data_IF_294647038188
#
_entry.id   IF_294647038188
#
_cell.length_a   1.000
_cell.length_b   1.000
_cell.length_c   1.000
_cell.angle_alpha   90.00
_cell.angle_beta   90.00
_cell.angle_gamma   90.00
#
_symmetry.space_group_name_H-M   'P 1'
#
loop_
_entity.id
_entity.type
_entity.pdbx_description
1 polymer ?
#
# COMPACT_ATOMS: atom_id res chain seq x y z
N UNK A 1 16.37 6.53 -7.49
CA UNK A 1 16.42 5.77 -9.28
C UNK A 1 16.49 4.41 -8.29
N UNK A 2 15.36 3.75 -9.02
CA UNK A 2 15.47 2.20 -8.44
C UNK A 2 15.09 2.07 -10.52
N UNK A 3 16.15 1.17 -10.47
CA UNK A 3 16.30 0.45 -11.72
C UNK A 3 14.83 1.00 -12.47
N UNK A 4 15.44 0.82 -13.61
CA UNK A 4 14.06 1.45 -15.11
C UNK A 4 13.13 0.03 -15.28
N UNK A 5 13.29 -0.82 -14.03
CA UNK A 5 12.31 -1.97 -14.50
C UNK A 5 11.40 -1.73 -13.58
N UNK A 6 11.60 -0.88 -12.38
CA UNK A 6 11.01 -1.11 -11.17
C UNK A 6 10.18 -0.07 -10.47
N UNK A 7 8.89 -0.24 -10.35
CA UNK A 7 8.11 0.67 -10.23
C UNK A 7 6.94 0.49 -9.00
N UNK A 8 6.28 2.09 -8.55
CA UNK A 8 5.43 1.57 -7.09
C UNK A 8 4.05 1.44 -7.83
N UNK A 9 3.26 0.50 -7.35
CA UNK A 9 1.90 0.69 -7.65
C UNK A 9 1.04 1.23 -5.96
N UNK A 10 0.43 2.11 -6.09
CA UNK A 10 -0.72 2.62 -5.19
C UNK A 10 -2.41 2.34 -5.69
N UNK A 11 -2.46 1.63 -4.29
CA UNK A 11 -4.22 1.20 -4.15
C UNK A 11 -5.00 2.36 -3.91
N UNK A 12 -6.28 2.86 -4.49
CA UNK A 12 -6.93 3.72 -3.82
C UNK A 12 -8.15 3.15 -3.62
N UNK A 13 -8.72 3.29 -2.84
CA UNK A 13 -10.71 3.32 -2.69
C UNK A 13 -11.41 4.38 -3.48
N UNK A 14 -12.21 3.99 -4.01
CA UNK A 14 -12.64 4.78 -5.21
C UNK A 14 -13.12 5.81 -4.60
N UNK A 15 -13.87 5.77 -2.77
CA UNK A 15 -14.42 7.40 -3.06
C UNK A 15 -13.36 7.92 -2.09
N UNK A 16 -12.28 7.60 -1.80
CA UNK A 16 -10.97 8.48 -1.03
C UNK A 16 -10.12 8.65 -1.97
N UNK A 17 -10.04 8.50 -3.49
CA UNK A 17 -9.04 8.68 -4.11
C UNK A 17 -8.67 9.68 -4.48
N UNK A 18 -9.54 11.03 -4.66
CA UNK A 18 -8.93 12.08 -4.77
C UNK A 18 -8.06 12.45 -3.70
N UNK A 19 -8.13 12.29 -2.37
CA UNK A 19 -7.45 12.90 -1.08
C UNK A 19 -6.30 12.40 -0.87
N UNK A 20 -6.49 10.49 -1.51
CA UNK A 20 -4.80 10.03 -1.50
C UNK A 20 -4.22 9.99 -2.61
N UNK A 21 -4.53 10.72 -3.49
CA UNK A 21 -3.42 11.04 -4.78
C UNK A 21 -3.12 12.20 -4.55
N UNK A 22 -4.05 13.00 -3.86
CA UNK A 22 -2.85 14.43 -3.79
C UNK A 22 -1.96 14.44 -2.54
N UNK A 23 -1.67 13.01 -1.74
CA UNK A 23 -0.48 12.56 -1.09
C UNK A 23 0.39 12.94 -1.72
N UNK A 24 1.61 13.44 -1.36
CA UNK A 24 3.12 14.26 -2.17
C UNK A 24 3.53 12.97 -2.28
N UNK A 25 3.62 11.46 -2.02
CA UNK A 25 4.35 9.85 -2.68
C UNK A 25 3.30 9.51 -4.01
N UNK A 26 2.15 10.08 -3.97
CA UNK A 26 1.35 9.75 -5.49
C UNK A 26 1.36 10.99 -5.94
N UNK A 27 1.78 12.11 -6.07
CA UNK A 27 1.61 13.33 -7.06
C UNK A 27 2.44 12.67 -8.43
N UNK A 28 1.36 12.81 -9.59
CA UNK A 28 2.26 12.65 -10.98
C UNK A 28 3.49 13.27 -11.04
N UNK A 29 4.48 12.25 -11.67
CA UNK A 29 5.61 13.11 -11.95
C UNK A 29 5.27 14.09 -13.30
N UNK A 30 6.78 14.60 -12.94
CA UNK A 30 6.92 15.87 -14.08
C UNK A 30 7.20 14.97 -15.72
N UNK A 31 6.49 14.93 -16.37
CA UNK A 31 6.90 14.34 -17.67
C UNK A 31 6.67 15.47 -18.94
N UNK A 32 7.57 15.27 -20.24
CA UNK A 32 7.12 15.91 -21.58
C UNK A 32 5.90 15.23 -22.37
N UNK A 33 4.65 15.91 -22.06
CA UNK A 33 3.83 15.86 -22.84
C UNK A 33 3.79 15.54 -24.32
N UNK A 34 4.78 14.57 -24.62
CA UNK A 34 3.82 14.26 -26.70
C UNK A 34 2.92 14.40 -27.31
N UNK A 35 2.35 14.55 -28.27
CA UNK A 35 1.19 14.70 -28.82
C UNK A 35 0.70 13.33 -28.99
N UNK A 36 1.01 12.06 -29.06
CA UNK A 36 0.53 10.83 -28.79
C UNK A 36 -0.13 11.22 -27.21
N UNK A 37 0.72 11.68 -25.80
CA UNK A 37 0.20 11.63 -24.63
C UNK A 37 -1.30 12.64 -24.58
N UNK A 38 -1.51 13.77 -25.40
CA UNK A 38 -2.23 14.14 -25.31
C UNK A 38 -3.56 14.33 -25.61
N UNK A 39 -3.36 13.32 -26.89
CA UNK A 39 -4.57 12.13 -27.77
C UNK A 39 -5.11 11.13 -26.76
N UNK A 40 -4.43 10.82 -26.20
CA UNK A 40 -5.53 9.92 -24.97
C UNK A 40 -5.41 10.50 -23.83
N UNK A 41 -5.07 11.84 -23.11
CA UNK A 41 -5.73 11.79 -22.24
C UNK A 41 -7.09 12.89 -22.52
N UNK A 42 -6.89 13.64 -23.64
CA UNK A 42 -8.20 14.18 -24.36
C UNK A 42 -9.25 13.10 -24.44
N UNK A 43 -9.06 12.07 -25.09
CA UNK A 43 -9.81 11.12 -24.90
C UNK A 43 -10.58 10.58 -23.55
N UNK A 44 -9.42 10.57 -22.27
CA UNK A 44 -10.16 9.81 -21.25
C UNK A 44 -10.55 11.12 -20.30
N UNK A 45 -10.03 12.12 -20.48
CA UNK A 45 -11.12 13.41 -20.26
C UNK A 45 -12.26 13.02 -20.27
N UNK A 46 -12.86 12.90 -20.74
CA UNK A 46 -14.13 12.91 -21.89
C UNK A 46 -14.92 11.60 -20.93
N UNK A 47 -14.61 11.22 -19.87
CA UNK A 47 -15.03 10.12 -18.64
C UNK A 47 -15.23 9.19 -19.03
N UNK A 48 -15.27 7.94 -18.09
CA UNK A 48 -15.34 6.92 -18.38
C UNK A 48 -14.35 5.65 -18.72
N UNK A 49 -14.04 4.32 -19.03
CA UNK A 49 -13.55 3.69 -19.25
C UNK A 49 -13.08 2.97 -20.64
N UNK A 50 -11.92 3.32 -21.28
CA UNK A 50 -11.50 2.86 -22.99
C UNK A 50 -11.01 1.31 -22.80
N UNK A 51 -11.14 0.55 -23.78
CA UNK A 51 -10.14 -0.19 -24.00
C UNK A 51 -9.20 0.28 -25.08
N UNK A 52 -7.81 -0.11 -25.05
CA UNK A 52 -6.93 0.48 -25.91
C UNK A 52 -7.02 0.37 -27.39
N UNK A 53 -7.98 -0.61 -27.81
CA UNK A 53 -8.44 -0.94 -29.55
C UNK A 53 -9.32 0.84 -29.91
N UNK A 54 -9.63 1.47 -28.87
CA UNK A 54 -10.31 2.67 -28.75
C UNK A 54 -9.75 3.63 -29.03
N UNK A 55 -8.56 3.73 -28.40
CA UNK A 55 -7.37 4.66 -28.13
C UNK A 55 -6.64 4.32 -29.70
N UNK A 56 -6.85 3.76 -30.74
CA UNK A 56 -6.10 3.61 -31.79
C UNK A 56 -7.46 4.24 -32.94
N UNK A 57 -6.14 4.91 -33.98
CA UNK A 57 -7.16 5.68 -35.64
C UNK A 57 -7.04 7.42 -35.43
N UNK A 58 -5.77 7.53 -34.34
CA UNK A 58 -5.92 9.20 -34.14
C UNK A 58 -4.80 9.46 -34.80
N UNK A 59 -4.40 8.70 -36.03
CA UNK A 59 -3.39 9.23 -37.16
C UNK A 59 -1.85 8.79 -36.56
N UNK A 60 -1.62 8.34 -35.16
CA UNK A 60 -0.31 7.78 -34.17
C UNK A 60 -0.20 6.08 -34.58
N UNK A 61 1.03 5.43 -34.64
CA UNK A 61 0.99 3.99 -34.48
C UNK A 61 0.60 3.43 -33.30
N UNK A 62 0.75 2.28 -33.40
CA UNK A 62 -0.04 1.59 -32.03
C UNK A 62 1.02 0.89 -31.28
N UNK A 63 2.23 1.12 -31.74
CA UNK A 63 3.59 1.05 -30.92
C UNK A 63 3.50 2.64 -30.27
N UNK A 64 3.44 3.44 -30.72
CA UNK A 64 3.84 5.08 -30.27
C UNK A 64 2.62 5.43 -28.99
N UNK A 65 1.51 4.74 -29.21
CA UNK A 65 0.47 5.03 -28.63
C UNK A 65 0.31 4.27 -27.07
N UNK A 66 0.97 2.57 -27.31
CA UNK A 66 1.52 1.71 -26.41
C UNK A 66 2.76 2.64 -25.76
N UNK A 67 3.17 3.06 -26.24
CA UNK A 67 4.92 3.58 -24.91
C UNK A 67 3.98 4.71 -24.22
N UNK A 68 3.42 5.73 -25.19
CA UNK A 68 3.01 6.68 -24.10
C UNK A 68 2.02 6.30 -23.19
N UNK A 69 1.16 5.87 -23.39
CA UNK A 69 0.05 4.90 -22.17
C UNK A 69 0.63 4.35 -21.36
N UNK A 70 2.10 3.74 -21.17
CA UNK A 70 2.91 3.26 -20.15
C UNK A 70 3.39 4.21 -19.62
N UNK A 71 4.15 5.68 -20.35
CA UNK A 71 4.71 6.91 -19.99
C UNK A 71 3.53 7.21 -18.93
N UNK A 72 2.27 7.44 -19.64
CA UNK A 72 1.67 8.04 -18.24
C UNK A 72 0.73 7.45 -17.33
N UNK A 73 0.67 5.90 -17.65
CA UNK A 73 0.74 5.08 -16.14
C UNK A 73 1.87 5.28 -15.02
N UNK A 74 2.95 5.37 -15.65
CA UNK A 74 3.81 5.23 -14.76
C UNK A 74 4.29 6.75 -14.09
N UNK A 75 3.78 7.71 -15.01
CA UNK A 75 3.49 9.29 -14.46
C UNK A 75 2.76 9.50 -13.30
N UNK A 76 2.14 8.34 -13.17
CA UNK A 76 0.25 8.56 -12.24
C UNK A 76 -0.55 9.12 -12.74
N UNK A 77 -0.51 9.74 -14.36
CA UNK A 77 -1.77 10.11 -14.86
C UNK A 77 -3.16 9.44 -15.43
N UNK A 78 -2.94 8.15 -15.52
CA UNK A 78 -3.80 7.02 -16.07
C UNK A 78 -3.99 5.88 -14.93
N UNK A 79 -4.73 5.07 -14.82
CA UNK A 79 -5.09 3.86 -14.28
C UNK A 79 -5.84 2.92 -15.48
N UNK A 80 -5.75 1.37 -14.37
CA UNK A 80 -6.19 0.66 -15.43
C UNK A 80 -7.23 -0.41 -14.17
N UNK A 81 -8.33 -0.97 -14.97
CA UNK A 81 -9.00 -2.18 -13.87
C UNK A 81 -8.58 -2.88 -13.45
N UNK A 82 -7.30 -3.92 -14.42
CA UNK A 82 -6.79 -5.07 -14.11
C UNK A 82 -5.33 -5.14 -13.65
N UNK A 83 -5.02 -6.17 -13.04
CA UNK A 83 -3.36 -6.02 -12.86
C UNK A 83 -2.83 -7.15 -14.43
N UNK A 84 -3.34 -7.05 -15.41
CA UNK A 84 -3.23 -8.20 -16.20
C UNK A 84 -2.17 -7.89 -17.11
N UNK A 85 -1.94 -6.38 -17.36
CA UNK A 85 -0.88 -5.41 -18.23
C UNK A 85 0.41 -5.71 -17.50
N UNK A 86 0.42 -5.52 -16.26
CA UNK A 86 1.59 -5.08 -15.13
C UNK A 86 1.96 -6.63 -15.36
N UNK A 87 1.30 -7.44 -15.27
CA UNK A 87 1.78 -9.35 -15.06
C UNK A 87 2.55 -9.67 -16.30
N UNK A 88 1.96 -8.80 -17.62
CA UNK A 88 2.26 -9.44 -18.67
C UNK A 88 3.79 -8.68 -19.00
N UNK A 89 3.84 -7.20 -18.75
CA UNK A 89 5.13 -6.99 -18.57
C UNK A 89 6.31 -7.36 -17.73
N UNK A 90 5.86 -7.88 -16.47
CA UNK A 90 6.83 -8.45 -15.89
C UNK A 90 7.02 -9.75 -15.79
N UNK A 91 6.34 -10.70 -16.44
CA UNK A 91 6.35 -12.21 -17.20
C UNK A 91 7.07 -11.92 -18.48
N UNK A 92 7.52 -10.73 -19.25
CA UNK A 92 7.93 -10.70 -20.47
C UNK A 92 7.63 -10.87 -21.70
N UNK A 93 6.00 -10.61 -21.55
CA UNK A 93 5.08 -11.26 -22.60
C UNK A 93 5.12 -12.64 -22.76
N UNK A 94 5.16 -13.78 -21.78
CA UNK A 94 5.05 -14.84 -21.73
C UNK A 94 3.84 -14.76 -21.50
N UNK A 95 3.03 -14.88 -22.12
CA UNK A 95 1.57 -16.09 -22.20
C UNK A 95 1.93 -16.93 -21.14
N UNK A 96 1.25 -17.66 -20.29
CA UNK A 96 1.61 -18.82 -19.69
C UNK A 96 1.74 -19.49 -20.67
N UNK A 97 2.98 -20.50 -21.29
CA UNK A 97 2.71 -21.65 -22.41
C UNK A 97 1.72 -22.40 -21.40
N UNK A 98 1.02 -23.29 -22.18
CA UNK A 98 0.05 -23.80 -21.98
C UNK A 98 0.92 -24.77 -21.66
N UNK A 99 1.05 -24.86 -20.01
CA UNK A 99 2.42 -26.58 -19.68
C UNK A 99 1.90 -27.85 -20.59
N UNK A 100 2.71 -28.77 -20.60
CA UNK A 100 2.84 -30.25 -20.64
C UNK A 100 1.42 -30.31 -20.20
N UNK A 101 0.49 -31.33 -20.75
CA UNK A 101 -0.75 -31.94 -19.81
C UNK A 101 -0.42 -32.15 -19.02
N UNK A 102 -0.32 -32.02 -17.55
CA UNK A 102 -0.56 -32.77 -16.32
C UNK A 102 -1.54 -33.53 -16.50
N UNK A 103 -0.81 -34.70 -16.38
CA UNK A 103 -1.11 -35.86 -16.16
C UNK A 103 -2.58 -35.68 -15.58
N UNK A 104 -4.21 -36.56 -16.10
CA UNK A 104 -5.34 -36.12 -15.42
C UNK A 104 -5.28 -36.64 -13.96
N UNK A 105 -4.84 -36.35 -13.00
CA UNK A 105 -5.26 -36.90 -11.57
C UNK A 105 -7.28 -36.92 -11.68
N UNK A 106 -7.77 -38.17 -12.01
CA UNK A 106 -9.16 -38.25 -11.78
C UNK A 106 -9.79 -37.19 -10.70
N UNK A 107 -10.27 -36.21 -11.09
CA UNK A 107 -11.35 -35.41 -10.08
C UNK A 107 -12.62 -36.39 -9.68
N UNK A 108 -12.32 -36.46 -7.65
CA UNK A 108 -13.65 -36.81 -7.59
C UNK A 108 -15.06 -36.46 -8.10
N UNK A 109 -15.42 -37.10 -8.51
CA UNK A 109 -17.13 -36.89 -9.52
C UNK A 109 -17.71 -35.82 -8.58
N UNK A 110 -17.85 -34.68 -8.78
CA UNK A 110 -18.72 -33.35 -8.83
C UNK A 110 -17.90 -32.11 -8.77
N UNK A 111 -17.18 -31.91 -9.69
CA UNK A 111 -17.02 -30.28 -10.37
C UNK A 111 -16.87 -30.35 -11.54
N UNK A 112 -18.23 -29.76 -12.04
CA UNK A 112 -18.21 -29.01 -13.39
C UNK A 112 -17.20 -28.04 -13.71
N UNK A 113 -16.40 -28.36 -15.19
CA UNK A 113 -15.57 -27.91 -15.45
C UNK A 113 -15.95 -26.25 -16.01
N UNK A 114 -15.79 -25.21 -15.49
CA UNK A 114 -15.78 -24.03 -15.87
C UNK A 114 -14.65 -23.88 -17.15
N UNK A 115 -15.82 -24.01 -18.16
CA UNK A 115 -15.18 -23.71 -20.03
C UNK A 115 -14.61 -22.62 -19.95
N UNK A 116 -13.39 -22.23 -19.28
CA UNK A 116 -12.88 -21.00 -20.40
C UNK A 116 -13.11 -20.58 -21.47
N UNK A 117 -14.26 -19.77 -21.54
CA UNK A 117 -14.79 -19.63 -23.00
C UNK A 117 -13.77 -19.30 -24.10
N UNK A 118 -12.71 -20.07 -24.81
CA UNK A 118 -11.53 -19.12 -25.71
C UNK A 118 -12.04 -18.13 -26.58
N UNK A 119 -12.36 -16.72 -26.36
CA UNK A 119 -12.95 -16.04 -27.52
C UNK A 119 -12.05 -16.09 -28.66
N UNK A 120 -12.72 -16.12 -30.30
CA UNK A 120 -12.30 -16.45 -31.22
C UNK A 120 -12.02 -15.05 -31.56
N UNK A 121 -11.11 -14.67 -31.78
CA UNK A 121 -10.31 -13.14 -31.81
C UNK A 121 -9.09 -13.02 -31.45
N UNK A 122 -8.18 -12.18 -32.57
CA UNK A 122 -6.75 -11.75 -32.06
C UNK A 122 -6.93 -11.39 -30.56
N UNK A 123 -6.08 -11.85 -29.86
CA UNK A 123 -5.94 -11.73 -28.66
C UNK A 123 -5.53 -10.02 -28.25
N UNK A 124 -5.77 -9.18 -27.81
CA UNK A 124 -5.22 -8.30 -28.21
C UNK A 124 -3.77 -8.08 -27.07
N UNK A 125 -3.01 -7.17 -27.27
CA UNK A 125 -1.79 -7.51 -26.61
C UNK A 125 -1.77 -7.49 -25.01
N UNK A 126 -1.52 -8.46 -24.87
CA UNK A 126 -1.56 -8.55 -23.17
C UNK A 126 -1.13 -7.40 -22.29
N UNK A 127 -0.33 -6.53 -22.83
CA UNK A 127 0.47 -5.35 -22.18
C UNK A 127 -0.17 -4.22 -22.36
N UNK A 128 -1.66 -4.05 -22.83
CA UNK A 128 -2.21 -3.46 -22.69
C UNK A 128 -4.03 -3.92 -22.69
N UNK A 129 -4.03 -4.84 -22.00
CA UNK A 129 -5.66 -5.83 -22.00
C UNK A 129 -6.08 -4.13 -20.91
N UNK A 130 -7.42 -5.27 -20.86
CA UNK A 130 -8.38 -4.09 -19.64
C UNK A 130 -9.26 -2.84 -20.42
N UNK A 131 -9.70 -2.05 -19.41
CA UNK A 131 -10.23 -0.90 -19.90
C UNK A 131 -9.33 0.08 -18.98
N UNK A 132 -8.78 1.47 -19.79
CA UNK A 132 -8.13 2.59 -19.20
C UNK A 132 -8.82 3.86 -18.93
N UNK A 133 -8.31 4.24 -17.38
CA UNK A 133 -9.40 5.58 -17.64
C UNK A 133 -8.29 6.60 -16.72
N UNK A 134 -8.64 8.00 -16.97
CA UNK A 134 -8.18 9.38 -16.56
C UNK A 134 -8.52 8.85 -14.95
N UNK A 135 -7.06 9.17 -14.23
CA UNK A 135 -6.93 9.61 -12.99
C UNK A 135 -7.89 10.75 -12.28
N UNK A 136 -8.97 10.91 -11.13
CA UNK A 136 -9.38 11.67 -10.70
C UNK A 136 -8.73 12.45 -10.31
N UNK A 137 -9.04 13.98 -10.31
CA UNK A 137 -8.68 15.20 -9.78
C UNK A 137 -8.40 15.06 -8.42
N UNK A 138 -6.63 15.12 -7.95
CA UNK A 138 -6.34 15.19 -6.53
C UNK A 138 -7.24 16.38 -6.07
N UNK A 139 -7.21 16.24 -4.98
CA UNK A 139 -7.91 17.10 -4.01
C UNK A 139 -7.21 18.77 -4.33
N UNK A 140 -7.81 19.61 -4.76
CA UNK A 140 -6.58 20.91 -4.34
C UNK A 140 -5.69 21.87 -3.05
N UNK A 141 -7.37 21.40 -1.74
CA UNK A 141 -7.43 21.73 -0.60
C UNK A 141 -6.27 21.22 0.10
N UNK A 142 -5.04 22.23 0.27
CA UNK A 142 -4.18 21.55 1.51
C UNK A 142 -5.15 21.17 3.12
N UNK A 143 -5.78 21.83 3.45
CA UNK A 143 -6.26 21.66 4.47
C UNK A 143 -7.17 20.37 4.77
N UNK A 144 -7.79 20.20 3.46
CA UNK A 144 -8.44 18.87 3.44
C UNK A 144 -7.82 17.92 3.35
N UNK A 145 -6.85 17.59 2.47
CA UNK A 145 -5.38 17.12 2.39
C UNK A 145 -4.91 16.91 3.63
N UNK A 146 -4.63 17.58 4.19
CA UNK A 146 -3.70 17.57 5.87
C UNK A 146 -4.78 16.73 6.92
N UNK A 147 -5.75 17.16 6.84
CA UNK A 147 -6.58 16.34 7.23
C UNK A 147 -6.78 15.17 7.62
N UNK A 148 -6.93 15.05 5.94
CA UNK A 148 -7.26 13.58 5.75
C UNK A 148 -5.91 12.54 5.99
N UNK A 149 -4.72 13.23 5.80
CA UNK A 149 -3.87 12.58 5.87
C UNK A 149 -3.26 11.89 7.36
N UNK A 150 -3.59 12.95 8.24
CA UNK A 150 -3.60 12.77 9.72
C UNK A 150 -4.22 11.56 10.40
N UNK A 151 -5.60 11.51 9.46
CA UNK A 151 -6.83 10.40 10.25
C UNK A 151 -6.22 9.12 9.47
N UNK A 152 -5.53 9.73 8.18
CA UNK A 152 -5.48 8.10 7.96
C UNK A 152 -4.24 7.16 8.33
N UNK A 153 -3.37 8.32 8.90
CA UNK A 153 -2.19 7.88 10.17
C UNK A 153 -2.39 7.17 11.12
N UNK A 154 -3.53 8.08 11.64
CA UNK A 154 -3.99 7.72 13.25
C UNK A 154 -4.74 6.44 13.44
N UNK A 155 -5.46 6.01 12.03
CA UNK A 155 -5.97 4.89 11.50
C UNK A 155 -5.00 3.08 11.25
N UNK A 156 -4.16 3.68 10.60
CA UNK A 156 -3.21 3.03 10.13
C UNK A 156 -2.08 2.44 11.14
N UNK A 157 -1.73 3.41 11.58
CA UNK A 157 -0.77 2.91 12.87
C UNK A 157 -1.25 2.96 14.47
N UNK A 158 -2.67 3.47 14.58
CA UNK A 158 -3.34 3.22 16.06
C UNK A 158 -2.80 4.14 17.32
N UNK A 159 -0.89 4.02 17.02
CA UNK A 159 -0.75 5.23 17.92
C UNK A 159 -0.11 5.99 16.92
N UNK A 160 -0.21 7.03 16.74
CA UNK A 160 1.46 7.95 15.59
C UNK A 160 1.99 8.33 16.48
N UNK A 161 3.32 8.26 15.91
CA UNK A 161 4.08 8.57 16.65
C UNK A 161 5.35 9.53 15.54
N UNK A 162 6.34 10.20 16.15
CA UNK A 162 7.15 10.79 15.41
C UNK A 162 8.21 9.89 14.47
N UNK A 163 8.59 8.63 15.25
CA UNK A 163 9.22 7.45 13.93
C UNK A 163 7.97 6.77 12.84
N UNK A 164 6.98 6.57 13.35
CA UNK A 164 6.03 6.37 12.27
C UNK A 164 5.43 7.58 11.59
N UNK A 165 5.48 8.69 11.39
CA UNK A 165 5.36 9.58 10.38
C UNK A 165 6.71 9.81 9.62
N UNK A 166 7.72 9.26 9.99
CA UNK A 166 9.07 9.33 9.27
C UNK A 166 8.86 8.52 8.36
N UNK A 167 9.10 7.43 9.17
CA UNK A 167 8.86 5.77 8.20
C UNK A 167 7.76 6.28 7.23
N UNK A 168 6.29 6.92 7.02
CA UNK A 168 5.72 6.92 6.10
C UNK A 168 6.44 8.44 5.32
N UNK A 169 7.38 9.17 5.47
CA UNK A 169 7.65 10.21 4.65
C UNK A 169 6.64 11.03 4.47
N UNK A 170 6.47 11.53 5.62
CA UNK A 170 5.36 12.68 5.38
C UNK A 170 6.54 13.83 5.19
N UNK A 171 6.47 14.89 3.80
CA UNK A 171 6.56 16.19 4.08
C UNK A 171 6.65 17.11 4.79
N UNK A 172 8.04 17.29 5.37
CA UNK A 172 8.34 18.82 6.52
C UNK A 172 7.90 17.56 7.64
N UNK A 173 8.11 16.35 8.00
CA UNK A 173 7.64 15.52 9.01
C UNK A 173 6.35 15.84 9.87
N UNK A 174 7.05 15.18 11.29
CA UNK A 174 5.87 15.43 12.03
C UNK A 174 5.28 16.66 12.71
N UNK A 175 6.14 17.39 12.17
CA UNK A 175 6.04 19.16 12.66
C UNK A 175 4.90 19.47 11.63
N UNK A 176 4.63 19.02 10.52
CA UNK A 176 3.13 19.55 9.41
C UNK A 176 2.01 18.82 9.98
N UNK A 177 1.81 18.04 10.40
CA UNK A 177 0.72 16.71 11.43
C UNK A 177 0.97 17.23 12.54
N UNK A 178 1.57 18.17 13.50
CA UNK A 178 1.28 18.11 15.08
C UNK A 178 0.26 19.62 14.99
N UNK A 179 0.04 20.55 14.00
CA UNK A 179 -1.09 21.79 13.80
C UNK A 179 -2.29 20.76 13.60
N UNK A 180 -2.68 19.86 12.83
CA UNK A 180 -3.59 18.95 12.79
C UNK A 180 -4.14 18.67 13.83
N UNK A 181 -3.32 17.66 14.26
CA UNK A 181 -3.56 16.48 15.45
C UNK A 181 -3.68 17.17 16.41
N UNK A 182 -3.10 18.51 16.83
CA UNK A 182 -3.49 19.48 17.96
C UNK A 182 -5.41 20.34 17.74
N UNK A 183 -5.16 19.86 16.38
CA UNK A 183 -6.87 20.83 16.38
C UNK A 183 -7.73 19.47 16.32
N UNK A 184 -6.97 18.56 16.47
CA UNK A 184 -8.01 17.44 16.55
C UNK A 184 -8.02 16.72 17.81
N UNK A 185 -7.44 17.28 18.68
CA UNK A 185 -6.97 16.91 20.39
C UNK A 185 -8.02 17.95 20.96
N UNK A 186 -8.22 19.20 20.16
CA UNK A 186 -9.43 20.28 20.80
C UNK A 186 -10.40 19.85 20.53
N UNK A 187 -10.76 19.14 19.27
CA UNK A 187 -11.97 18.78 18.83
C UNK A 187 -12.40 17.52 19.47
N UNK A 188 -11.21 17.04 20.78
CA UNK A 188 -11.42 15.37 20.68
C UNK A 188 -11.87 14.46 20.19
N UNK A 189 -11.15 14.25 19.01
CA UNK A 189 -11.21 12.95 17.54
C UNK A 189 -9.71 12.53 18.17
N UNK A 190 -8.60 12.88 19.33
CA UNK A 190 -7.79 12.55 19.12
C UNK A 190 -7.01 12.53 20.94
N UNK A 191 -6.26 11.95 21.51
CA UNK A 191 -5.53 12.63 22.18
C UNK A 191 -4.36 11.91 22.26
N UNK A 192 -3.96 13.34 23.06
CA UNK A 192 -2.31 13.12 23.32
C UNK A 192 -1.67 12.66 24.75
N UNK A 193 -0.88 11.84 24.22
CA UNK A 193 -0.12 11.00 25.70
C UNK A 193 0.95 10.31 25.00
N UNK A 194 1.24 9.30 26.78
CA UNK A 194 2.52 8.41 26.23
C UNK A 194 1.78 7.12 27.10
N UNK A 195 1.78 6.37 25.96
CA UNK A 195 0.97 5.48 25.64
C UNK A 195 1.86 4.13 25.71
N UNK A 196 2.77 4.33 24.86
CA UNK A 196 4.23 3.34 24.68
C UNK A 196 5.55 3.92 25.26
N UNK A 197 5.91 3.22 26.32
CA UNK A 197 6.79 3.31 27.17
C UNK A 197 8.33 3.33 26.24
N UNK A 198 9.56 4.08 26.73
CA UNK A 198 10.63 4.38 26.01
C UNK A 198 10.66 5.02 24.75
N UNK A 199 9.52 5.41 23.60
CA UNK A 199 9.13 6.67 22.89
C UNK A 199 9.17 8.31 23.59
N UNK A 200 10.17 8.92 24.16
CA UNK A 200 9.69 10.16 23.75
C UNK A 200 8.95 11.28 22.59
N UNK A 201 8.83 12.05 23.61
CA UNK A 201 8.04 12.86 22.54
C UNK A 201 6.15 13.05 22.47
N UNK A 202 5.41 13.40 21.88
CA UNK A 202 4.16 13.29 21.86
C UNK A 202 3.79 12.84 20.78
N UNK A 203 2.88 11.78 21.68
CA UNK A 203 2.13 10.41 20.94
C UNK A 203 0.42 10.73 20.82
N UNK A 204 0.05 10.64 19.68
CA UNK A 204 -1.39 11.06 19.39
C UNK A 204 -2.12 9.82 19.19
N UNK A 205 -3.44 9.40 19.53
CA UNK A 205 -4.51 8.55 19.05
C UNK A 205 -5.79 8.69 19.68
N UNK A 206 -6.01 7.68 18.81
CA UNK A 206 -7.94 8.30 18.41
C UNK A 206 -8.22 7.41 19.82
N UNK A 207 -9.33 7.66 20.47
CA UNK A 207 -10.22 7.62 21.69
C UNK A 207 -10.09 6.09 21.57
N UNK A 208 -10.77 5.14 20.66
CA UNK A 208 -11.07 4.10 20.38
C UNK A 208 -10.25 2.92 20.59
N UNK A 209 -8.74 3.63 20.52
CA UNK A 209 -7.55 2.98 20.01
C UNK A 209 -7.10 2.91 21.80
N UNK A 210 -7.31 4.13 22.53
CA UNK A 210 -6.65 4.20 23.94
C UNK A 210 -7.27 3.22 24.87
N UNK A 211 -8.95 3.49 24.55
CA UNK A 211 -10.06 2.41 24.96
C UNK A 211 -9.55 1.08 24.90
N UNK A 212 -8.98 0.52 23.78
CA UNK A 212 -8.63 -0.78 23.41
C UNK A 212 -7.43 -0.98 24.24
N UNK A 213 -6.40 0.07 24.13
CA UNK A 213 -5.21 -0.49 25.31
C UNK A 213 -5.43 -0.56 26.57
N UNK A 214 -6.14 0.28 27.08
CA UNK A 214 -7.15 0.10 28.42
C UNK A 214 -7.12 -1.29 28.94
N UNK A 215 -7.97 -1.31 27.75
CA UNK A 215 -8.82 -3.11 27.88
C UNK A 215 -7.46 -4.40 28.45
N UNK A 216 -6.48 -4.54 27.82
CA UNK A 216 -5.49 -4.99 27.69
C UNK A 216 -4.29 -4.72 29.29
N UNK A 217 -4.95 -3.56 29.98
CA UNK A 217 -4.31 -3.50 31.31
C UNK A 217 -5.34 -4.33 32.14
N UNK A 218 -6.28 -3.97 31.61
CA UNK A 218 -7.28 -4.43 33.15
C UNK A 218 -7.56 -6.26 32.84
N UNK A 219 -6.70 -7.04 32.03
CA UNK A 219 -6.60 -8.42 32.18
C UNK A 219 -5.66 -9.34 32.45
N UNK A 220 -4.39 -8.46 33.08
CA UNK A 220 -2.79 -8.63 33.19
C UNK A 220 -3.26 -9.53 35.25
N UNK A 221 -3.07 -11.00 34.95
CA UNK A 221 -2.82 -11.41 36.38
C UNK A 221 -1.44 -11.42 36.07
N UNK A 222 -0.43 -10.96 37.15
CA UNK A 222 1.08 -10.75 37.39
C UNK A 222 1.28 -11.95 37.39
N UNK A 223 0.48 -13.09 38.41
CA UNK A 223 1.26 -14.67 38.33
C UNK A 223 0.85 -15.61 37.52
N UNK A 224 0.05 -15.21 36.70
CA UNK A 224 -0.27 -15.89 35.12
C UNK A 224 0.14 -15.27 33.46
N UNK A 225 0.38 -14.89 33.29
CA UNK A 225 0.97 -14.43 31.72
C UNK A 225 0.35 -15.56 30.96
N UNK A 226 -0.83 -14.96 30.59
CA UNK A 226 -1.12 -15.99 29.13
C UNK A 226 -0.39 -15.45 27.90
N UNK A 227 0.36 -16.30 27.28
CA UNK A 227 1.22 -15.64 26.14
C UNK A 227 0.42 -16.15 24.63
N UNK A 228 0.11 -15.31 24.09
CA UNK A 228 -0.15 -15.01 22.55
C UNK A 228 0.88 -14.93 21.39
N UNK A 229 0.90 -16.30 20.63
CA UNK A 229 1.83 -16.08 19.49
C UNK A 229 0.84 -14.76 18.98
N UNK A 230 1.51 -14.05 18.08
CA UNK A 230 0.76 -13.10 17.11
C UNK A 230 2.10 -12.86 15.88
N UNK A 231 1.27 -13.72 14.68
CA UNK A 231 2.62 -13.42 13.51
C UNK A 231 2.51 -12.10 13.10
N UNK A 232 3.21 -11.09 12.19
CA UNK A 232 2.66 -10.08 11.98
C UNK A 232 4.13 -9.82 10.49
N UNK A 233 3.86 -9.36 9.27
CA UNK A 233 4.69 -9.16 8.33
C UNK A 233 5.94 -8.28 8.93
N UNK A 234 7.14 -8.28 8.63
CA UNK A 234 8.27 -7.57 8.88
C UNK A 234 7.71 -5.88 8.47
N UNK A 235 7.28 -6.19 6.96
CA UNK A 235 6.68 -4.65 6.62
C UNK A 235 5.04 -4.10 6.69
N UNK A 236 4.65 -4.68 7.77
CA UNK A 236 2.76 -4.37 8.18
C UNK A 236 3.00 -2.99 8.72
N UNK A 237 2.60 -2.14 8.38
CA UNK A 237 2.56 -1.10 9.25
C UNK A 237 1.63 -0.83 10.83
N UNK A 238 1.37 -1.87 10.97
CA UNK A 238 0.72 -2.20 12.32
C UNK A 238 2.25 -2.94 13.41
N UNK A 239 3.35 -3.57 12.73
CA UNK A 239 4.56 -3.58 13.79
C UNK A 239 5.22 -2.51 13.93
N UNK A 240 5.40 -1.57 15.10
CA UNK A 240 6.39 -0.70 15.55
C UNK A 240 7.71 -0.75 15.18
N UNK A 241 8.25 -2.19 15.02
CA UNK A 241 9.39 -1.83 14.62
C UNK A 241 10.29 -1.79 13.44
N UNK A 242 11.68 -1.11 13.40
CA UNK A 242 12.21 -0.49 12.53
C UNK A 242 11.36 1.08 12.02
N UNK A 243 10.64 0.84 12.48
CA UNK A 243 9.79 2.65 12.34
C UNK A 243 9.59 3.74 13.43
N UNK A 244 9.04 3.15 14.72
CA UNK A 244 9.14 3.67 15.86
C UNK A 244 10.17 3.24 16.65
N UNK A 245 10.38 2.14 17.06
CA UNK A 245 10.99 1.20 17.93
C UNK A 245 12.37 0.76 17.30
N UNK A 246 13.35 0.49 17.91
CA UNK A 246 14.53 -0.66 17.45
C UNK A 246 14.30 -1.61 17.60
N UNK A 247 14.43 -2.52 16.07
CA UNK A 247 14.59 -4.07 16.26
C UNK A 247 15.04 -4.82 17.92
N UNK A 248 14.48 -5.74 18.08
CA UNK A 248 15.07 -6.30 19.67
C UNK A 248 16.07 -7.07 19.19
N UNK A 249 17.59 -6.76 20.07
CA UNK A 249 18.80 -7.36 19.62
C UNK A 249 18.73 -8.53 19.27
N UNK A 250 19.34 -9.40 18.21
CA UNK A 250 20.09 -10.78 17.75
C UNK A 250 20.82 -10.67 19.08
N UNK A 251 20.75 -11.32 19.84
CA UNK A 251 22.33 -11.90 20.66
C UNK A 251 22.89 -13.13 20.44
N UNK A 252 22.68 -13.10 18.61
CA UNK A 252 23.13 -14.36 17.91
C UNK A 252 24.19 -13.84 16.85
N UNK A 253 25.23 -13.93 17.17
CA UNK A 253 26.15 -13.84 15.99
C UNK A 253 26.31 -14.74 14.96
N UNK A 254 26.41 -13.71 13.66
CA UNK A 254 25.58 -14.31 12.47
C UNK A 254 24.39 -14.19 11.88
N UNK A 255 23.48 -14.28 12.76
CA UNK A 255 21.85 -13.72 12.18
C UNK A 255 22.17 -12.29 11.56
N UNK A 256 21.53 -12.45 10.14
CA UNK A 256 20.58 -11.19 9.49
C UNK A 256 20.46 -9.98 10.58
N UNK A 257 21.04 -9.19 10.08
CA UNK A 257 19.96 -7.83 10.79
C UNK A 257 18.18 -7.93 10.63
N UNK A 258 17.73 -7.40 11.27
CA UNK A 258 15.99 -7.13 11.34
C UNK A 258 16.09 -6.21 10.59
N UNK A 259 14.87 -6.26 9.59
CA UNK A 259 14.60 -5.05 8.72
C UNK A 259 13.27 -5.03 7.94
N UNK A 260 12.75 -4.05 7.81
CA UNK A 260 11.18 -4.11 7.09
C UNK A 260 12.06 -4.20 5.34
N UNK A 261 11.55 -5.29 5.32
CA UNK A 261 11.54 -5.99 3.62
C UNK A 261 10.65 -6.98 3.43
N UNK A 262 9.99 -6.80 2.13
CA UNK A 262 9.12 -7.82 1.56
C UNK A 262 9.48 -9.24 1.79
N UNK A 263 8.85 -10.49 2.46
CA UNK A 263 9.45 -12.03 2.64
C UNK A 263 9.50 -11.86 3.80
N UNK A 264 9.86 -11.03 4.96
CA UNK A 264 10.22 -11.16 6.06
C UNK A 264 8.90 -11.23 7.47
N UNK A 265 8.78 -12.23 7.98
CA UNK A 265 7.81 -11.99 9.02
C UNK A 265 8.85 -11.79 10.77
N UNK A 266 7.61 -10.99 11.61
CA UNK A 266 8.03 -11.00 12.98
C UNK A 266 7.42 -11.93 13.81
N UNK A 267 7.37 -13.03 14.57
CA UNK A 267 6.59 -13.62 15.25
C UNK A 267 7.05 -13.12 16.71
N UNK A 268 6.06 -12.54 17.60
CA UNK A 268 5.47 -11.68 18.78
C UNK A 268 5.04 -13.21 19.55
N UNK A 269 5.87 -13.15 20.77
CA UNK A 269 5.03 -13.42 22.15
C UNK A 269 4.13 -12.36 23.07
N UNK A 270 3.35 -12.04 22.84
CA UNK A 270 2.72 -11.27 23.67
C UNK A 270 2.76 -12.04 24.94
N UNK A 271 3.62 -11.62 26.11
CA UNK A 271 3.91 -11.45 27.59
C UNK A 271 3.37 -10.41 28.11
N UNK A 272 1.92 -10.70 29.30
CA UNK A 272 1.47 -9.96 29.66
C UNK A 272 1.86 -8.73 30.66
N UNK A 273 2.07 -7.56 29.97
CA UNK A 273 3.13 -6.81 29.85
C UNK A 273 2.91 -6.10 31.74
N UNK A 274 3.88 -6.31 32.42
CA UNK A 274 4.41 -5.63 33.58
C UNK A 274 5.85 -6.13 33.98
N UNK A 275 6.69 -5.37 33.58
CA UNK A 275 7.79 -5.79 34.70
C UNK A 275 9.34 -6.27 34.30
N UNK A 276 9.44 -7.39 33.26
CA UNK A 276 10.76 -7.64 32.62
C UNK A 276 11.39 -7.39 30.95
N UNK A 277 12.20 -6.51 30.89
CA UNK A 277 12.26 -6.38 29.68
C UNK A 277 12.60 -7.81 28.69
N UNK A 278 12.08 -8.47 28.30
CA UNK A 278 12.39 -9.13 26.74
C UNK A 278 10.68 -9.08 26.00
N UNK A 279 10.89 -8.39 24.60
CA UNK A 279 9.99 -8.61 23.70
C UNK A 279 10.84 -9.89 23.17
N UNK A 280 11.09 -10.98 22.95
CA UNK A 280 12.13 -11.98 22.51
C UNK A 280 10.70 -12.08 20.75
N UNK A 281 11.21 -11.20 19.70
CA UNK A 281 11.50 -11.19 18.62
C UNK A 281 11.59 -12.30 18.12
N UNK A 282 11.47 -13.76 17.97
CA UNK A 282 12.34 -15.00 17.46
C UNK A 282 11.74 -14.60 15.79
N UNK A 283 12.55 -15.07 14.82
CA UNK A 283 12.30 -15.51 13.76
C UNK A 283 11.52 -16.96 13.37
N UNK A 284 10.64 -16.89 12.73
CA UNK A 284 10.21 -17.41 12.36
C UNK A 284 10.72 -18.37 11.07
#
# INVERSE_FOLDING_TARGET
MISGSDGWVSLHLADSAPLTLALPANQPAEIELTDAHRVILDMLTGGGAYFFRQLTGNGHTETDLKTALWELIWAGWVTGDTFAPVRAILGGGRVPASGPPRTPRTPPAAAEPIQRRACPGPCPDPTVAGRWSALPTAEPDSTLQAHYHAELLLNRHGVLTKGAAAAEGVPGGFATLYKVLSAFEEAGRCQRGYFVESLGGAQFAVASTVDRLRSYLDGIDPQRPEYRAVVLAAADPANPYGAALPWPGADREGAARPGRKAGRWSCWWTANWRGSSSVAAERC
#
